data_IF_233781205377
#
_entry.id   IF_233781205377
#
_cell.length_a   1.000
_cell.length_b   1.000
_cell.length_c   1.000
_cell.angle_alpha   90.00
_cell.angle_beta   90.00
_cell.angle_gamma   90.00
#
_symmetry.space_group_name_H-M   'P 1'
#
loop_
_entity.id
_entity.type
_entity.pdbx_description
1 polymer ?
#
# COMPACT_ATOMS: atom_id res chain seq x y z
N UNK A 1 -50.21 -1.28 58.07
CA UNK A 1 -48.64 -1.28 57.72
C UNK A 1 -48.53 0.24 56.70
N UNK A 2 -47.47 0.50 57.01
CA UNK A 2 -47.31 2.12 56.81
C UNK A 2 -46.95 2.52 55.33
N UNK A 3 -47.69 3.43 55.07
CA UNK A 3 -48.09 3.97 53.77
C UNK A 3 -46.74 4.17 53.40
N UNK A 4 -45.22 4.66 54.10
CA UNK A 4 -44.08 5.20 53.78
C UNK A 4 -43.26 4.24 53.02
N UNK A 5 -43.11 3.13 53.92
CA UNK A 5 -42.01 2.25 53.63
C UNK A 5 -42.70 1.55 51.76
N UNK A 6 -44.05 1.38 51.46
CA UNK A 6 -43.85 0.82 50.14
C UNK A 6 -43.66 2.51 49.13
N UNK A 7 -43.81 3.83 49.85
CA UNK A 7 -43.70 5.00 49.15
C UNK A 7 -41.56 4.71 48.75
N UNK A 8 -41.28 4.72 49.91
CA UNK A 8 -39.53 4.34 49.74
C UNK A 8 -38.64 3.63 48.83
N UNK A 9 -39.84 1.93 49.20
CA UNK A 9 -39.21 0.98 48.12
C UNK A 9 -39.59 0.99 46.75
N UNK A 10 -40.21 2.24 46.08
CA UNK A 10 -40.45 2.37 44.55
C UNK A 10 -39.74 3.35 44.50
N UNK A 11 -39.15 4.27 45.39
CA UNK A 11 -38.17 5.13 44.90
C UNK A 11 -37.13 4.63 44.51
N UNK A 12 -36.18 3.71 45.28
CA UNK A 12 -35.17 2.91 45.17
C UNK A 12 -35.29 2.00 44.57
N UNK A 13 -36.32 1.36 43.44
CA UNK A 13 -36.11 0.42 42.62
C UNK A 13 -35.86 0.77 41.51
N UNK A 14 -37.00 2.48 41.24
CA UNK A 14 -36.49 3.76 40.21
C UNK A 14 -35.10 3.86 40.23
N UNK A 15 -34.54 3.96 41.26
CA UNK A 15 -33.28 5.05 41.01
C UNK A 15 -31.74 3.29 40.65
N UNK A 16 -32.67 2.57 41.28
CA UNK A 16 -31.31 1.04 40.75
C UNK A 16 -31.59 0.86 39.38
N UNK A 17 -32.94 0.86 38.69
CA UNK A 17 -33.25 1.32 37.20
C UNK A 17 -32.36 1.63 36.39
N UNK A 18 -31.99 2.84 36.83
CA UNK A 18 -31.03 4.07 35.70
C UNK A 18 -29.65 3.74 35.63
N UNK A 19 -29.29 3.05 36.46
CA UNK A 19 -27.35 2.21 36.66
C UNK A 19 -27.48 1.28 35.23
N UNK A 20 -28.32 0.14 35.09
CA UNK A 20 -28.11 -0.52 33.87
C UNK A 20 -28.70 0.26 32.12
N UNK A 21 -29.48 1.16 33.01
CA UNK A 21 -29.86 1.45 31.46
C UNK A 21 -28.53 2.41 30.61
N UNK A 22 -28.37 3.16 31.47
CA UNK A 22 -27.00 3.65 30.98
C UNK A 22 -25.74 3.18 30.54
N UNK A 23 -26.35 1.82 30.40
CA UNK A 23 -24.91 0.92 29.50
C UNK A 23 -25.24 0.86 28.01
N UNK A 24 -26.63 1.61 27.59
CA UNK A 24 -27.14 1.27 25.89
C UNK A 24 -27.21 3.03 25.88
N UNK A 25 -26.19 3.93 26.86
CA UNK A 25 -26.35 5.39 26.78
C UNK A 25 -25.51 5.86 25.67
N UNK A 26 -24.54 4.88 24.90
CA UNK A 26 -23.43 5.21 24.07
C UNK A 26 -24.40 5.38 22.60
N UNK A 27 -25.07 4.43 22.89
CA UNK A 27 -26.23 4.18 21.17
C UNK A 27 -25.17 4.90 19.83
N UNK A 28 -26.19 5.47 19.37
CA UNK A 28 -25.32 6.05 17.63
C UNK A 28 -23.67 6.66 18.03
N UNK A 29 -23.09 7.49 19.36
CA UNK A 29 -22.44 8.21 19.43
C UNK A 29 -21.59 7.09 19.80
N UNK A 30 -21.24 5.92 20.47
CA UNK A 30 -20.23 5.04 20.64
C UNK A 30 -18.67 5.43 20.29
N UNK A 31 -17.70 5.01 21.37
CA UNK A 31 -16.10 4.89 21.07
C UNK A 31 -15.82 3.80 19.94
N UNK A 32 -16.52 2.85 20.20
CA UNK A 32 -16.49 1.95 19.16
C UNK A 32 -16.78 1.90 17.53
N UNK A 33 -18.09 3.15 17.47
CA UNK A 33 -17.81 3.43 16.23
C UNK A 33 -17.01 4.86 15.66
N UNK A 34 -16.43 5.17 16.45
CA UNK A 34 -15.39 5.99 15.84
C UNK A 34 -14.07 5.14 15.81
N UNK A 35 -13.63 3.97 15.97
CA UNK A 35 -12.56 3.20 15.47
C UNK A 35 -12.29 2.60 13.83
N UNK A 36 -12.05 3.45 13.40
CA UNK A 36 -11.64 3.38 11.80
C UNK A 36 -10.69 2.24 11.25
N UNK A 37 -10.74 1.36 10.41
CA UNK A 37 -9.94 0.79 9.70
C UNK A 37 -8.72 1.05 9.42
N UNK A 38 -7.63 0.42 9.52
CA UNK A 38 -5.96 0.85 9.51
C UNK A 38 -5.50 1.35 8.20
N UNK A 39 -6.46 0.53 7.07
CA UNK A 39 -6.17 0.91 5.78
C UNK A 39 -7.49 1.84 5.18
N UNK A 40 -6.99 2.32 3.91
CA UNK A 40 -7.80 3.85 3.56
C UNK A 40 -9.00 2.94 2.91
N UNK A 41 -10.11 4.06 3.30
CA UNK A 41 -12.04 3.43 3.16
C UNK A 41 -12.20 4.78 2.47
N UNK A 42 -13.41 4.79 1.76
CA UNK A 42 -14.17 5.58 0.95
C UNK A 42 -15.83 5.20 0.55
N UNK A 43 -16.34 6.27 0.14
CA UNK A 43 -17.83 5.47 -0.42
C UNK A 43 -18.09 6.74 -1.24
N UNK A 44 -18.99 6.33 -2.46
CA UNK A 44 -20.04 6.90 -2.86
C UNK A 44 -21.52 6.70 -2.96
N UNK A 45 -22.14 7.82 -1.69
CA UNK A 45 -23.44 7.47 -1.59
C UNK A 45 -23.39 6.37 -0.29
N UNK A 46 -24.49 5.69 -0.23
CA UNK A 46 -24.62 4.57 0.79
C UNK A 46 -24.52 3.38 -0.28
N UNK A 47 -24.46 3.20 -1.59
CA UNK A 47 -24.45 2.10 -2.49
C UNK A 47 -23.05 1.61 -2.75
N UNK A 48 -21.92 2.42 -2.92
CA UNK A 48 -20.15 2.05 -3.49
C UNK A 48 -19.70 1.87 -1.96
N UNK A 49 -19.28 0.80 -1.45
CA UNK A 49 -18.24 1.25 -0.36
C UNK A 49 -16.68 0.10 -1.23
N UNK A 50 -15.91 1.28 -0.48
CA UNK A 50 -14.46 0.47 -1.16
C UNK A 50 -13.74 0.56 0.34
N UNK A 51 -13.02 -0.84 0.51
CA UNK A 51 -12.19 -0.63 2.16
C UNK A 51 -11.22 -1.56 1.76
N UNK A 52 -10.19 -1.56 2.59
CA UNK A 52 -8.84 -1.61 2.20
C UNK A 52 -8.23 -1.24 1.38
N UNK A 53 -8.05 -0.04 0.48
CA UNK A 53 -6.96 0.36 -0.32
C UNK A 53 -5.97 0.49 0.00
N UNK A 54 -4.85 -0.43 -0.33
CA UNK A 54 -3.78 -0.24 -0.38
C UNK A 54 -3.06 -0.31 -1.97
N UNK A 55 -2.11 0.45 -2.29
CA UNK A 55 -0.81 0.50 -2.97
C UNK A 55 0.18 -0.82 -2.78
N UNK A 56 0.37 -2.02 -3.78
CA UNK A 56 1.63 -2.33 -3.59
C UNK A 56 2.58 -2.54 -4.38
N UNK A 57 3.84 -2.08 -3.32
CA UNK A 57 5.07 -2.21 -4.74
C UNK A 57 5.46 -3.38 -4.07
N UNK A 58 6.37 -4.08 -4.79
CA UNK A 58 7.41 -4.90 -5.26
C UNK A 58 7.88 -5.45 -4.13
N UNK A 59 8.07 -6.40 -3.32
CA UNK A 59 9.29 -7.07 -2.48
C UNK A 59 10.52 -6.49 -2.36
N UNK A 60 11.02 -5.97 -1.30
CA UNK A 60 12.66 -5.03 -1.16
C UNK A 60 12.17 -3.71 -1.03
N UNK A 61 10.81 -2.97 -1.90
CA UNK A 61 11.02 -1.60 -1.87
C UNK A 61 10.82 -1.20 -0.48
N UNK A 62 11.96 0.52 -0.28
CA UNK A 62 11.27 1.25 1.20
C UNK A 62 11.50 2.54 0.47
N UNK A 63 11.33 3.72 0.88
CA UNK A 63 11.25 5.22 1.25
C UNK A 63 10.59 5.39 -0.08
N UNK A 64 11.20 6.25 -1.30
CA UNK A 64 11.21 6.80 -2.56
C UNK A 64 11.17 5.77 -3.29
N UNK A 65 10.33 5.71 -4.11
CA UNK A 65 9.86 4.27 -5.40
C UNK A 65 9.94 4.72 -6.39
N UNK A 66 10.07 4.54 -7.84
CA UNK A 66 9.83 4.68 -8.97
C UNK A 66 9.58 3.25 -9.77
N UNK A 67 8.68 3.15 -10.05
CA UNK A 67 8.01 1.55 -10.74
C UNK A 67 6.57 0.74 -10.45
N UNK A 68 6.59 -0.42 -11.02
CA UNK A 68 5.31 -0.94 -11.07
C UNK A 68 5.19 -1.13 -9.93
N UNK A 69 3.50 -1.04 -9.77
CA UNK A 69 2.51 -1.18 -8.78
C UNK A 69 1.46 -1.53 -9.08
N UNK A 70 0.63 -2.25 -7.82
CA UNK A 70 -0.87 -2.79 -7.72
C UNK A 70 -1.42 -2.05 -6.81
N UNK A 71 -2.85 -2.37 -7.37
CA UNK A 71 -3.76 -1.59 -6.20
C UNK A 71 -4.71 -3.03 -5.87
N UNK A 72 -4.74 -3.01 -4.34
CA UNK A 72 -5.78 -3.74 -3.83
C UNK A 72 -7.04 -2.85 -3.15
N UNK A 73 -8.07 -3.68 -3.06
CA UNK A 73 -9.17 -3.27 -2.60
C UNK A 73 -10.91 -3.96 -2.32
N UNK A 74 -10.87 -4.20 -1.25
CA UNK A 74 -12.43 -4.66 -1.78
C UNK A 74 -13.81 -3.45 -1.75
N UNK A 75 -14.11 -4.00 -3.35
CA UNK A 75 -15.34 -3.28 -3.51
C UNK A 75 -16.87 -3.72 -3.42
N UNK A 76 -17.46 -3.19 -2.47
CA UNK A 76 -18.78 -3.38 -2.39
C UNK A 76 -20.02 -2.68 -3.14
N UNK A 77 -20.84 -3.18 -3.89
CA UNK A 77 -22.01 -2.88 -4.62
C UNK A 77 -23.43 -3.31 -3.78
N UNK A 78 -23.38 -2.19 -2.73
CA UNK A 78 -24.94 -2.35 -1.79
C UNK A 78 -26.10 -1.61 -1.92
N UNK A 79 -26.11 -1.64 -3.85
CA UNK A 79 -27.22 -1.42 -4.43
C UNK A 79 -28.09 -2.52 -4.51
N UNK A 80 -29.26 -2.57 -4.49
CA UNK A 80 -30.24 -3.34 -4.82
C UNK A 80 -30.87 -3.85 -6.24
N UNK A 81 -30.39 -3.69 -7.14
CA UNK A 81 -31.17 -3.53 -8.35
C UNK A 81 -30.23 -3.25 -9.61
N UNK A 82 -28.75 -1.99 -8.88
CA UNK A 82 -28.22 -1.65 -10.10
C UNK A 82 -26.45 -2.32 -9.97
N UNK A 83 -25.94 -2.94 -11.48
CA UNK A 83 -25.08 -3.01 -11.38
C UNK A 83 -23.66 -1.67 -11.59
N UNK A 84 -22.84 -2.11 -10.71
CA UNK A 84 -21.67 -1.16 -10.54
C UNK A 84 -20.59 -1.53 -11.55
N UNK A 85 -20.19 -0.24 -12.52
CA UNK A 85 -18.87 -0.46 -13.43
C UNK A 85 -17.82 0.55 -13.24
N UNK A 86 -17.23 -0.71 -13.01
CA UNK A 86 -15.72 0.46 -12.41
C UNK A 86 -14.90 0.47 -14.21
N UNK A 87 -14.45 1.54 -14.50
CA UNK A 87 -13.90 1.88 -15.74
C UNK A 87 -12.34 2.23 -15.58
N UNK A 88 -11.58 2.73 -14.31
CA UNK A 88 -10.15 3.14 -14.48
C UNK A 88 -10.08 3.07 -12.44
N UNK A 89 -8.76 3.08 -12.57
CA UNK A 89 -7.86 3.54 -11.23
C UNK A 89 -6.87 4.12 -11.50
N UNK A 90 -6.71 5.25 -11.16
CA UNK A 90 -5.53 6.24 -11.28
C UNK A 90 -4.72 5.96 -9.66
N UNK A 91 -3.21 5.84 -9.75
CA UNK A 91 -2.69 6.52 -8.61
C UNK A 91 -1.53 7.15 -8.86
N UNK A 92 -1.35 8.07 -8.01
CA UNK A 92 -0.43 9.43 -7.92
C UNK A 92 -0.53 10.10 -9.18
N UNK A 93 -2.14 10.56 -10.07
CA UNK A 93 -1.80 10.50 -11.27
C UNK A 93 -1.76 9.66 -12.66
N UNK A 94 -0.69 8.52 -12.26
CA UNK A 94 -0.85 7.48 -13.04
C UNK A 94 -1.77 6.60 -13.52
N UNK A 95 -2.55 6.08 -14.46
CA UNK A 95 -3.32 5.05 -15.04
C UNK A 95 -2.98 3.44 -14.56
N UNK A 96 -3.87 3.00 -13.82
CA UNK A 96 -3.76 1.15 -13.51
C UNK A 96 -3.98 0.51 -14.72
N UNK A 97 -3.84 -0.66 -15.42
CA UNK A 97 -4.21 -1.50 -16.46
C UNK A 97 -5.09 -2.29 -15.47
N UNK A 98 -6.47 -2.55 -16.04
CA UNK A 98 -7.05 -3.72 -15.29
C UNK A 98 -7.19 -4.83 -16.38
N UNK A 99 -7.56 -5.97 -15.86
CA UNK A 99 -7.03 -7.15 -16.03
C UNK A 99 -8.08 -8.31 -15.35
N UNK A 100 -9.06 -9.00 -15.40
CA UNK A 100 -9.40 -10.16 -15.38
C UNK A 100 -8.98 -10.88 -14.10
N UNK A 101 -9.48 -12.22 -13.96
CA UNK A 101 -8.57 -13.07 -12.74
C UNK A 101 -8.06 -14.07 -13.46
N UNK A 102 -7.71 -13.98 -15.02
CA UNK A 102 -6.68 -14.62 -15.72
C UNK A 102 -5.70 -13.72 -15.97
N UNK A 103 -5.94 -12.51 -16.03
CA UNK A 103 -4.44 -11.67 -16.23
C UNK A 103 -4.79 -11.36 -18.02
N UNK A 104 -6.37 -11.37 -18.19
CA UNK A 104 -6.36 -10.73 -19.83
C UNK A 104 -6.96 -9.09 -19.25
N UNK A 105 -6.26 -8.39 -20.45
CA UNK A 105 -6.75 -7.20 -20.04
C UNK A 105 -8.23 -6.88 -20.48
N UNK A 106 -8.61 -6.11 -19.70
CA UNK A 106 -10.58 -5.49 -20.11
C UNK A 106 -10.15 -3.78 -19.43
N UNK A 107 -11.30 -3.23 -20.42
CA UNK A 107 -11.76 -2.01 -19.99
C UNK A 107 -12.57 -1.53 -18.80
N UNK A 108 -13.12 -2.62 -18.02
CA UNK A 108 -13.95 -2.55 -17.22
C UNK A 108 -14.25 -3.34 -16.67
N UNK A 109 -14.45 -3.55 -14.81
CA UNK A 109 -15.11 -4.66 -13.99
C UNK A 109 -16.55 -4.36 -13.38
N UNK A 110 -17.63 -5.30 -14.07
CA UNK A 110 -18.63 -5.23 -13.50
C UNK A 110 -18.98 -5.77 -12.22
N UNK A 111 -19.36 -5.09 -11.20
CA UNK A 111 -19.81 -5.99 -10.08
C UNK A 111 -21.64 -5.82 -9.53
N UNK A 112 -21.95 -6.49 -9.94
CA UNK A 112 -23.28 -6.85 -9.57
C UNK A 112 -24.15 -6.65 -8.37
N UNK A 113 -25.52 -6.09 -8.71
CA UNK A 113 -26.26 -5.66 -7.06
C UNK A 113 -26.06 -6.85 -5.90
N UNK A 114 -25.48 -5.65 -5.01
CA UNK A 114 -25.53 -6.98 -3.57
C UNK A 114 -24.10 -7.31 -3.30
N UNK A 115 -23.28 -7.74 -4.87
CA UNK A 115 -21.89 -8.41 -4.96
C UNK A 115 -20.25 -7.41 -3.83
N UNK A 116 -19.88 -7.97 -3.61
CA UNK A 116 -18.23 -7.50 -3.60
C UNK A 116 -17.08 -8.49 -4.11
N UNK A 117 -16.27 -7.23 -4.89
CA UNK A 117 -15.20 -8.12 -5.27
C UNK A 117 -14.23 -7.48 -5.08
N UNK A 118 -13.24 -8.66 -4.50
CA UNK A 118 -11.88 -8.32 -4.07
C UNK A 118 -10.79 -7.91 -5.62
N UNK A 119 -10.29 -6.79 -5.49
CA UNK A 119 -9.26 -6.22 -6.70
C UNK A 119 -7.85 -6.90 -5.91
N UNK A 120 -7.49 -7.66 -7.39
CA UNK A 120 -5.79 -8.11 -6.57
C UNK A 120 -5.83 -9.41 -5.91
N UNK A 121 -4.68 -9.65 -6.09
CA UNK A 121 -3.91 -10.84 -5.10
C UNK A 121 -4.77 -11.98 -5.45
N UNK A 122 -3.70 -13.36 -5.57
CA UNK A 122 -4.42 -14.01 -5.89
C UNK A 122 -5.52 -14.98 -5.31
N UNK A 123 -6.72 -14.99 -6.60
CA UNK A 123 -7.72 -15.13 -6.38
C UNK A 123 -9.02 -13.93 -5.86
N UNK A 124 -8.57 -12.83 -6.23
CA UNK A 124 -9.26 -11.83 -6.92
C UNK A 124 -9.73 -11.50 -7.93
N UNK A 125 -10.80 -11.36 -8.16
CA UNK A 125 -11.46 -12.05 -9.18
C UNK A 125 -11.60 -10.31 -10.59
N UNK A 126 -10.93 -9.31 -10.30
CA UNK A 126 -9.82 -8.87 -11.01
C UNK A 126 -8.26 -8.29 -10.49
N UNK A 127 -7.48 -7.64 -10.73
CA UNK A 127 -6.43 -6.93 -10.84
C UNK A 127 -6.01 -5.89 -11.27
N UNK A 128 -5.72 -4.91 -10.60
CA UNK A 128 -4.76 -3.57 -11.15
C UNK A 128 -3.49 -2.93 -11.18
N UNK A 129 -2.82 -2.59 -12.27
CA UNK A 129 -1.46 -2.59 -12.14
C UNK A 129 -1.18 -1.59 -12.69
N UNK A 130 -0.67 -0.86 -11.87
CA UNK A 130 0.08 0.84 -12.53
C UNK A 130 1.66 0.03 -13.46
N UNK A 131 2.12 0.47 -14.23
CA UNK A 131 3.23 0.19 -15.35
C UNK A 131 4.84 1.14 -14.32
N UNK A 132 4.23 2.45 -13.92
CA UNK A 132 5.43 2.90 -13.19
C UNK A 132 4.80 4.31 -12.25
N UNK A 133 4.50 4.15 -11.10
CA UNK A 133 4.18 5.71 -10.22
C UNK A 133 5.94 5.61 -9.52
N UNK A 134 5.58 7.48 -8.66
CA UNK A 134 5.70 7.78 -8.05
C UNK A 134 5.81 7.70 -6.46
N UNK A 135 6.22 6.98 -6.00
CA UNK A 135 5.79 6.34 -4.32
C UNK A 135 6.57 6.49 -3.52
N UNK A 136 6.31 6.56 -2.34
CA UNK A 136 6.70 6.37 -0.89
C UNK A 136 6.29 5.70 -0.18
N UNK A 137 7.32 4.27 -0.43
CA UNK A 137 6.62 3.50 0.71
C UNK A 137 6.62 3.34 2.11
N UNK A 138 5.60 2.92 2.77
CA UNK A 138 5.27 3.36 4.48
C UNK A 138 4.55 4.84 4.11
N UNK A 139 4.37 5.70 3.02
CA UNK A 139 3.85 6.47 3.28
C UNK A 139 2.29 6.61 2.45
N UNK A 140 1.57 7.43 1.97
CA UNK A 140 0.10 7.57 1.61
C UNK A 140 0.26 8.03 -0.38
N UNK A 141 -0.68 6.96 -1.40
CA UNK A 141 -0.32 7.83 -2.62
C UNK A 141 -1.88 8.76 -2.59
N UNK A 142 -2.70 9.31 -3.71
CA UNK A 142 -3.96 9.37 -4.00
C UNK A 142 -4.02 8.45 -5.00
N UNK A 143 -4.87 7.84 -4.69
CA UNK A 143 -5.72 6.47 -5.37
C UNK A 143 -6.90 6.75 -5.75
N UNK A 144 -7.87 7.05 -6.96
CA UNK A 144 -8.86 7.65 -7.64
C UNK A 144 -9.20 6.11 -8.14
N UNK A 145 -10.62 5.93 -7.72
CA UNK A 145 -11.59 4.89 -8.87
C UNK A 145 -12.30 5.65 -9.38
N UNK A 146 -12.84 5.02 -10.79
CA UNK A 146 -13.61 5.79 -11.78
C UNK A 146 -14.69 5.05 -11.93
N UNK A 147 -16.11 5.16 -11.83
CA UNK A 147 -17.43 4.58 -12.23
C UNK A 147 -17.98 5.16 -13.05
N UNK A 148 -18.76 4.28 -13.88
CA UNK A 148 -18.99 4.69 -15.56
C UNK A 148 -20.54 5.49 -14.47
N UNK A 149 -21.29 5.54 -13.82
CA UNK A 149 -22.49 5.82 -13.29
C UNK A 149 -22.20 6.36 -12.05
N UNK A 150 -21.79 5.86 -10.97
CA UNK A 150 -21.37 6.49 -9.55
C UNK A 150 -20.54 7.66 -9.60
N UNK A 151 -19.23 8.07 -10.85
CA UNK A 151 -18.32 9.16 -10.67
C UNK A 151 -17.28 8.68 -10.14
N UNK A 152 -16.44 9.72 -10.10
CA UNK A 152 -15.11 9.38 -9.58
C UNK A 152 -14.99 9.28 -7.67
N UNK A 153 -14.22 8.60 -6.85
CA UNK A 153 -13.96 8.79 -6.07
C UNK A 153 -12.68 8.71 -5.53
N UNK A 154 -11.91 9.39 -4.52
CA UNK A 154 -10.50 9.34 -4.25
C UNK A 154 -10.03 9.11 -3.08
N UNK A 155 -9.17 8.10 -2.63
CA UNK A 155 -8.47 7.97 -1.10
C UNK A 155 -7.10 7.92 -1.00
N UNK A 156 -6.59 8.53 0.42
CA UNK A 156 -5.09 8.23 0.16
C UNK A 156 -4.45 7.08 0.48
N UNK A 157 -4.63 6.20 -0.33
CA UNK A 157 -3.98 4.71 0.25
C UNK A 157 -2.76 4.56 0.48
N UNK A 158 -2.28 4.00 2.05
CA UNK A 158 -1.19 3.59 2.04
C UNK A 158 -0.12 2.53 1.08
N UNK A 159 0.73 3.23 1.17
CA UNK A 159 1.79 2.27 0.28
C UNK A 159 2.66 1.11 0.76
N UNK A 160 2.39 -0.01 0.66
CA UNK A 160 3.16 -1.01 1.44
C UNK A 160 4.19 -2.23 0.35
N UNK A 161 5.40 -2.77 0.86
CA UNK A 161 5.70 -3.32 0.06
C UNK A 161 5.08 -5.03 -0.02
N UNK A 162 5.10 -5.53 -1.18
CA UNK A 162 4.92 -7.32 -0.89
C UNK A 162 5.22 -8.28 -0.40
N UNK A 163 4.96 -7.97 0.92
CA UNK A 163 5.76 -8.84 2.00
C UNK A 163 4.67 -8.77 3.17
N UNK A 164 4.40 -10.39 3.80
CA UNK A 164 3.59 -10.66 5.10
C UNK A 164 2.00 -10.19 4.49
N UNK A 165 1.42 -9.64 4.98
CA UNK A 165 0.10 -10.04 4.40
C UNK A 165 -0.23 -9.62 3.00
N UNK A 166 0.90 -8.56 2.60
CA UNK A 166 0.67 -8.21 1.19
C UNK A 166 1.71 -9.10 0.34
N UNK A 167 1.73 -10.00 0.48
CA UNK A 167 2.43 -11.42 -0.49
C UNK A 167 1.37 -11.95 -1.02
N UNK A 168 1.97 -11.70 -2.35
CA UNK A 168 1.04 -12.14 -3.44
C UNK A 168 0.26 -11.07 -3.96
N UNK A 169 0.00 -10.20 -3.29
CA UNK A 169 -0.28 -8.74 -3.88
C UNK A 169 -0.17 -7.83 -5.14
N UNK A 170 1.24 -8.06 -5.02
CA UNK A 170 2.51 -7.15 -5.43
C UNK A 170 2.27 -7.13 -7.13
N UNK A 171 2.89 -6.02 -7.56
CA UNK A 171 2.74 -6.45 -9.36
C UNK A 171 3.50 -7.56 -9.80
N UNK A 172 2.39 -8.03 -11.23
CA UNK A 172 2.72 -9.68 -11.76
C UNK A 172 3.51 -9.21 -13.05
N UNK A 173 4.04 -7.78 -12.96
CA UNK A 173 5.26 -7.83 -13.91
C UNK A 173 6.30 -8.17 -13.77
N UNK A 174 6.88 -9.26 -14.77
CA UNK A 174 8.27 -10.42 -14.26
C UNK A 174 9.15 -9.31 -14.27
N UNK A 175 9.11 -9.31 -12.85
CA UNK A 175 10.79 -9.11 -12.86
C UNK A 175 11.83 -9.44 -13.46
N UNK A 176 11.88 -8.45 -14.34
CA UNK A 176 13.71 -8.92 -15.22
C UNK A 176 14.91 -9.27 -14.24
N UNK A 177 15.15 -10.09 -13.79
CA UNK A 177 16.18 -10.21 -12.62
C UNK A 177 17.15 -8.82 -13.04
N UNK A 178 17.16 -8.53 -11.36
CA UNK A 178 18.19 -7.46 -11.31
C UNK A 178 19.52 -7.75 -11.88
N UNK A 179 20.33 -7.28 -12.63
CA UNK A 179 21.66 -7.86 -13.06
C UNK A 179 22.30 -8.22 -11.93
N UNK A 180 22.30 -9.55 -11.39
CA UNK A 180 23.35 -9.98 -10.11
C UNK A 180 24.63 -9.40 -10.58
N UNK A 181 25.09 -8.94 -9.45
CA UNK A 181 26.43 -8.12 -9.61
C UNK A 181 27.43 -8.62 -9.33
N UNK A 182 28.47 -9.33 -10.53
CA UNK A 182 29.23 -10.29 -10.93
C UNK A 182 30.01 -10.54 -9.75
N UNK A 183 30.81 -11.26 -8.86
CA UNK A 183 31.39 -11.33 -8.17
C UNK A 183 32.54 -11.33 -8.84
N UNK A 184 33.20 -9.60 -8.43
CA UNK A 184 34.90 -10.10 -9.07
C UNK A 184 35.58 -10.38 -8.79
N UNK A 185 36.56 -10.71 -9.82
CA UNK A 185 37.65 -11.91 -9.68
C UNK A 185 38.32 -12.71 -8.46
N UNK A 186 38.66 -13.92 -8.28
CA UNK A 186 39.25 -14.30 -7.19
C UNK A 186 41.11 -13.37 -7.06
N UNK A 187 41.71 -13.19 -5.82
CA UNK A 187 43.29 -12.77 -6.26
C UNK A 187 44.07 -13.91 -6.28
N UNK A 188 44.86 -13.39 -7.30
CA UNK A 188 46.00 -14.74 -7.96
C UNK A 188 47.14 -14.74 -6.61
N UNK A 189 47.65 -15.52 -6.20
CA UNK A 189 48.65 -15.70 -5.18
C UNK A 189 50.29 -16.08 -5.90
N UNK A 190 51.12 -15.30 -5.51
CA UNK A 190 52.66 -15.73 -5.37
C UNK A 190 53.49 -15.22 -6.34
N UNK A 191 54.69 -15.03 -6.44
CA UNK A 191 55.48 -15.73 -6.14
C UNK A 191 56.67 -14.62 -5.20
N UNK A 192 56.94 -14.68 -4.51
CA UNK A 192 58.21 -13.86 -3.48
C UNK A 192 60.18 -14.33 -3.59
N UNK A 193 60.50 -13.99 -4.20
CA UNK A 193 62.18 -14.26 -3.39
C UNK A 193 62.81 -13.08 -4.34
N UNK A 194 63.90 -12.10 -3.90
CA UNK A 194 65.10 -12.75 -2.84
C UNK A 194 66.38 -11.89 -3.24
N UNK A 195 66.72 -11.22 -2.69
CA UNK A 195 68.21 -10.74 -2.65
C UNK A 195 69.51 -10.55 -3.31
N UNK A 196 70.40 -9.99 -4.06
CA UNK A 196 71.75 -9.96 -4.59
C UNK A 196 72.01 -8.60 -5.49
N UNK A 197 73.06 -8.22 -5.15
CA UNK A 197 73.50 -6.65 -5.22
C UNK A 197 74.50 -6.56 -6.49
N UNK A 198 74.62 -5.13 -6.89
CA UNK A 198 75.90 -4.63 -7.21
C UNK A 198 76.26 -4.53 -8.30
N UNK A 199 76.36 -3.10 -9.31
CA UNK A 199 76.92 -2.22 -10.44
C UNK A 199 76.89 -0.69 -10.64
N UNK A 200 77.77 -0.03 -10.50
CA UNK A 200 77.63 1.18 -10.22
C UNK A 200 77.92 2.47 -11.83
N UNK A 201 78.06 3.48 -11.55
CA UNK A 201 77.22 4.86 -11.48
C UNK A 201 77.21 5.64 -12.87
N UNK A 202 76.21 5.92 -13.21
CA UNK A 202 76.42 7.90 -13.66
C UNK A 202 75.25 8.73 -13.37
N UNK A 203 75.99 10.15 -13.19
CA UNK A 203 74.71 11.19 -13.04
C UNK A 203 75.77 12.21 -14.13
N UNK A 204 75.14 13.60 -14.28
CA UNK A 204 73.61 13.98 -14.27
C UNK A 204 73.38 14.60 -15.13
N UNK A 205 72.31 15.66 -15.49
CA UNK A 205 71.84 16.58 -14.79
C UNK A 205 70.02 16.72 -15.28
N UNK A 206 69.63 17.89 -14.70
CA UNK A 206 69.56 18.83 -13.62
C UNK A 206 68.12 19.44 -14.01
N UNK A 207 68.33 19.96 -12.01
CA UNK A 207 67.39 21.21 -11.91
C UNK A 207 66.24 22.00 -12.57
N UNK A 208 65.07 22.37 -12.06
CA UNK A 208 64.48 23.54 -11.73
C UNK A 208 63.54 24.01 -12.96
N UNK A 209 62.00 24.89 -12.81
CA UNK A 209 61.83 24.84 -11.57
C UNK A 209 60.25 25.51 -12.06
N UNK A 210 59.34 25.72 -11.53
CA UNK A 210 58.42 26.34 -11.79
C UNK A 210 58.30 28.10 -11.09
N UNK A 211 57.96 29.36 -11.16
CA UNK A 211 56.31 29.31 -11.58
C UNK A 211 55.58 30.20 -12.74
N UNK A 212 54.74 30.72 -11.95
CA UNK A 212 53.95 31.90 -11.73
C UNK A 212 53.02 32.74 -13.17
N UNK A 213 51.87 33.34 -12.75
CA UNK A 213 50.85 34.01 -13.52
C UNK A 213 50.33 33.61 -14.64
N UNK A 214 49.12 34.05 -14.68
CA UNK A 214 48.21 35.00 -14.25
C UNK A 214 46.95 34.84 -13.83
#
# INVERSE_FOLDING_TARGET
MSRSLRRGAAAALVLAAIVPLSACAAGNDADTLQIKPDNAATSIDNSVKLNNIVVVAPAGSAGEYSGPASVTANIANTAPKDDLVLTGIKVGGTAAQLTDENGAPVSQIVIHAGESVLLGGKGGAANAQVPSAKLSVGGYSPTTFTFEKAGDVSANANVQPAVGYYEGFGPQVKTSPSPATSPSAPASPGTGTGTGASGSPSAPAGSSSAPAAH
#
